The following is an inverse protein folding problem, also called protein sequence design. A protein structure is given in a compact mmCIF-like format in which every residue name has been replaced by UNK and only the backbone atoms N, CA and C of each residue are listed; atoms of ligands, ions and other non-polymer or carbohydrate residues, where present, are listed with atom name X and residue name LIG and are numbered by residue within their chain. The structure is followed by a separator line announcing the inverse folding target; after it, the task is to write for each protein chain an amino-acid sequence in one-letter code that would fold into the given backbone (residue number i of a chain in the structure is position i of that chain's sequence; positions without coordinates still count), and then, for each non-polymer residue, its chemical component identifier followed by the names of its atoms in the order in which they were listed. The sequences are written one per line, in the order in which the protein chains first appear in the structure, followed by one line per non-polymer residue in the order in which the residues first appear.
data_IF_233063425592
#
_entry.id   IF_233063425592
#
_cell.length_a   1.000
_cell.length_b   1.000
_cell.length_c   1.000
_cell.angle_alpha   90.00
_cell.angle_beta   90.00
_cell.angle_gamma   90.00
#
_symmetry.space_group_name_H-M   'P 1'
#
loop_
_entity.id
_entity.type
_entity.pdbx_description
1 polymer ?
#
# COMPACT_ATOMS: atom_id res chain seq x y z
N UNK A 1 0.89 -1.92 -9.60
CA UNK A 1 0.08 -3.12 -9.57
C UNK A 1 -1.33 -3.31 -10.00
N UNK A 2 -1.68 -4.35 -10.07
CA UNK A 2 -3.10 -4.94 -10.38
C UNK A 2 -3.39 -4.60 -11.79
N UNK A 3 -4.43 -4.20 -12.36
CA UNK A 3 -4.60 -4.64 -13.84
C UNK A 3 -4.86 -3.31 -14.73
N UNK A 4 -3.73 -3.40 -15.66
CA UNK A 4 -3.11 -2.30 -16.15
C UNK A 4 -4.35 -1.27 -17.30
N UNK A 5 -3.87 -0.10 -17.10
CA UNK A 5 -5.00 0.73 -17.89
C UNK A 5 -6.78 0.48 -17.49
N UNK A 6 -6.86 -0.44 -16.11
CA UNK A 6 -8.25 -0.36 -15.71
C UNK A 6 -8.95 1.00 -15.55
N UNK A 7 -8.21 1.73 -14.38
CA UNK A 7 -8.50 3.01 -13.39
C UNK A 7 -8.44 3.72 -14.58
N UNK A 8 -8.15 4.35 -15.53
CA UNK A 8 -8.09 5.43 -17.11
C UNK A 8 -9.04 4.82 -17.85
N UNK A 9 -9.43 3.70 -18.01
CA UNK A 9 -10.48 3.14 -18.34
C UNK A 9 -12.06 3.33 -17.98
N UNK A 10 -11.85 3.44 -16.63
CA UNK A 10 -13.08 3.81 -15.40
C UNK A 10 -13.41 4.58 -14.82
N UNK A 11 -12.71 5.89 -16.02
CA UNK A 11 -12.67 7.59 -15.61
C UNK A 11 -14.25 7.87 -15.64
N UNK A 12 -15.06 7.66 -16.42
CA UNK A 12 -16.26 8.31 -16.50
C UNK A 12 -16.86 7.38 -15.14
N UNK A 13 -17.17 6.25 -14.96
CA UNK A 13 -17.99 5.60 -13.26
C UNK A 13 -16.86 6.02 -12.50
N UNK A 14 -15.95 6.66 -12.42
CA UNK A 14 -15.22 7.59 -10.88
C UNK A 14 -15.65 8.84 -10.64
N UNK A 15 -15.28 9.06 -9.60
CA UNK A 15 -15.35 10.67 -8.75
C UNK A 15 -14.92 10.87 -7.85
N UNK A 16 -13.65 12.50 -7.74
CA UNK A 16 -13.62 12.76 -6.48
C UNK A 16 -14.55 12.91 -4.72
N UNK A 17 -13.39 11.90 -4.39
CA UNK A 17 -13.76 12.03 -2.89
C UNK A 17 -12.94 12.31 -2.04
N UNK A 18 -13.29 12.75 -0.85
CA UNK A 18 -12.54 13.11 -0.01
C UNK A 18 -12.34 11.96 1.64
N UNK A 19 -12.13 11.76 2.25
CA UNK A 19 -12.63 10.67 3.18
C UNK A 19 -13.22 10.78 3.99
N UNK A 20 -13.81 12.31 4.43
CA UNK A 20 -14.30 12.81 5.45
C UNK A 20 -16.09 12.18 4.86
N UNK A 21 -16.56 12.06 3.46
CA UNK A 21 -17.77 11.82 2.77
C UNK A 21 -17.70 10.42 3.55
N UNK A 22 -17.10 9.38 3.95
CA UNK A 22 -17.33 8.08 4.86
C UNK A 22 -17.26 8.15 6.47
N UNK A 23 -17.46 9.75 6.91
CA UNK A 23 -17.75 9.57 8.16
C UNK A 23 -18.86 8.77 8.98
N UNK A 24 -18.15 8.09 10.38
CA UNK A 24 -19.17 6.82 10.96
C UNK A 24 -18.88 5.90 10.45
N UNK A 25 -17.80 5.41 9.19
CA UNK A 25 -17.19 4.34 8.24
C UNK A 25 -16.41 3.86 9.03
N UNK A 26 -16.08 2.38 8.56
CA UNK A 26 -14.89 1.16 8.83
C UNK A 26 -14.57 1.53 7.22
N UNK A 27 -12.80 1.31 7.34
CA UNK A 27 -12.73 1.46 5.81
C UNK A 27 -11.45 0.45 6.04
N UNK A 28 -11.51 -0.49 5.22
CA UNK A 28 -10.16 -1.82 4.80
C UNK A 28 -9.10 -0.46 3.94
N UNK A 29 -8.06 -1.27 4.03
CA UNK A 29 -6.67 -0.57 3.65
C UNK A 29 -5.78 -2.07 3.60
N UNK A 30 -5.29 -1.44 1.86
CA UNK A 30 -4.23 -2.49 1.85
C UNK A 30 -2.56 -1.74 2.43
N UNK A 31 -2.37 -2.71 3.26
CA UNK A 31 -0.96 -2.28 3.65
C UNK A 31 0.02 -2.38 2.62
N UNK A 32 0.67 -3.64 2.08
CA UNK A 32 1.43 -3.37 1.78
C UNK A 32 1.73 -2.36 0.12
N UNK A 33 0.62 -1.83 -0.45
CA UNK A 33 0.19 -0.53 -1.14
C UNK A 33 0.86 0.68 -0.40
N UNK A 34 0.53 0.34 1.05
CA UNK A 34 0.66 1.64 1.67
C UNK A 34 2.32 1.58 1.77
N UNK A 35 3.07 0.84 2.53
CA UNK A 35 4.05 0.66 2.62
C UNK A 35 5.31 0.85 1.73
N UNK A 36 4.63 0.09 0.11
CA UNK A 36 5.54 0.57 -0.96
C UNK A 36 5.50 2.69 -1.35
N UNK A 37 4.70 2.87 -0.91
CA UNK A 37 4.08 4.28 -1.21
C UNK A 37 5.13 4.94 -0.47
N UNK A 38 5.06 4.45 1.37
CA UNK A 38 5.86 4.71 2.25
C UNK A 38 7.62 5.16 2.08
N UNK A 39 8.06 4.10 1.13
CA UNK A 39 9.03 3.79 1.30
C UNK A 39 9.78 4.73 -0.03
N UNK A 40 9.32 5.60 -0.33
CA UNK A 40 9.78 6.74 -0.86
C UNK A 40 10.06 7.94 -0.19
N UNK A 41 9.42 8.00 1.04
CA UNK A 41 10.48 9.32 2.11
C UNK A 41 11.20 8.84 2.73
N UNK A 42 12.01 7.16 2.49
CA UNK A 42 13.17 6.79 3.44
C UNK A 42 13.85 5.88 2.18
N UNK A 43 14.09 6.39 0.88
CA UNK A 43 14.53 5.24 0.23
C UNK A 43 16.00 5.04 0.67
N UNK A 44 16.83 5.66 1.13
CA UNK A 44 17.97 5.47 1.32
C UNK A 44 18.39 4.58 2.07
N UNK A 45 17.57 4.89 3.37
CA UNK A 45 17.15 4.25 4.65
C UNK A 45 17.07 2.90 4.41
N UNK A 46 15.93 2.72 3.87
CA UNK A 46 15.81 0.82 3.36
C UNK A 46 16.33 0.10 2.06
N UNK A 47 16.83 0.91 1.38
CA UNK A 47 18.07 0.72 0.65
C UNK A 47 19.46 0.50 1.09
N UNK A 48 19.70 0.07 2.12
CA UNK A 48 21.26 0.62 3.08
C UNK A 48 20.51 -0.10 4.08
N UNK A 49 19.48 -0.51 4.40
CA UNK A 49 19.22 -1.20 5.12
C UNK A 49 19.86 -0.45 6.99
N UNK A 50 19.54 0.76 6.63
CA UNK A 50 19.16 1.66 8.06
C UNK A 50 18.36 1.55 9.05
N UNK A 51 18.17 1.47 10.16
CA UNK A 51 17.24 1.93 10.88
C UNK A 51 16.22 3.25 10.83
N UNK A 52 15.14 2.77 10.13
CA UNK A 52 13.94 4.39 9.85
C UNK A 52 12.53 3.79 10.78
N UNK A 53 11.92 5.02 11.05
CA UNK A 53 10.75 4.60 11.43
C UNK A 53 9.69 5.69 9.93
N UNK A 54 10.20 6.31 8.75
CA UNK A 54 9.69 6.85 8.44
C UNK A 54 8.23 6.45 7.57
N UNK A 55 8.63 4.97 7.22
CA UNK A 55 7.57 4.43 6.70
C UNK A 55 6.39 3.51 7.10
N UNK A 56 6.71 3.99 9.16
CA UNK A 56 5.42 3.44 9.98
C UNK A 56 4.78 4.88 10.12
N UNK A 57 5.77 6.06 9.91
CA UNK A 57 4.84 7.58 10.39
C UNK A 57 4.45 7.93 9.43
N UNK A 58 4.73 7.55 7.47
CA UNK A 58 3.71 7.61 7.02
C UNK A 58 2.23 7.28 7.36
N UNK A 59 2.14 5.64 7.24
CA UNK A 59 0.91 4.84 7.11
C UNK A 59 0.14 6.08 8.90
N UNK A 60 0.74 5.38 9.82
CA UNK A 60 0.15 6.21 11.11
C UNK A 60 -0.37 7.37 10.72
N UNK A 61 0.44 8.46 10.00
CA UNK A 61 -0.39 9.89 9.77
C UNK A 61 -1.74 9.71 8.98
N UNK A 62 -1.31 8.91 8.00
CA UNK A 62 -2.88 8.79 7.28
C UNK A 62 -3.90 7.93 8.37
N UNK A 63 -3.62 6.88 9.41
CA UNK A 63 -4.81 6.70 10.13
C UNK A 63 -5.18 7.39 11.14
N UNK A 64 -4.30 8.59 11.57
CA UNK A 64 -5.24 9.84 12.30
C UNK A 64 -5.97 10.57 11.12
N UNK A 65 -5.22 10.89 10.03
CA UNK A 65 -5.99 11.56 8.89
C UNK A 65 -7.50 10.87 8.98
N UNK A 66 -7.23 9.71 9.01
CA UNK A 66 -8.88 9.16 8.78
C UNK A 66 -9.68 9.49 10.20
N UNK A 67 -9.43 8.71 11.00
CA UNK A 67 -9.86 9.28 12.35
C UNK A 67 -9.73 10.69 12.68
N UNK A 68 -9.85 11.62 12.07
CA UNK A 68 -10.07 12.87 12.84
C UNK A 68 -10.99 13.40 11.57
N UNK A 69 -11.13 12.55 10.44
CA UNK A 69 -12.49 12.75 9.42
C UNK A 69 -13.40 11.60 10.42
N UNK A 70 -13.59 10.82 10.94
CA UNK A 70 -14.57 10.14 11.40
C UNK A 70 -14.23 8.97 11.16
N UNK A 71 -13.56 8.44 10.58
CA UNK A 71 -13.62 7.02 9.71
C UNK A 71 -12.67 6.60 10.48
N UNK A 72 -13.04 4.87 10.88
CA UNK A 72 -12.55 4.14 11.20
C UNK A 72 -11.67 3.25 10.30
N UNK A 73 -10.52 3.34 10.59
CA UNK A 73 -9.12 2.64 9.73
C UNK A 73 -9.09 0.81 10.00
N UNK A 74 -8.93 0.10 9.00
CA UNK A 74 -8.87 -1.17 9.04
C UNK A 74 -7.21 -1.69 8.38
N UNK A 75 -6.46 -1.78 9.03
CA UNK A 75 -5.17 -2.80 7.98
C UNK A 75 -5.41 -3.75 7.92
N UNK A 76 -5.10 -4.10 6.60
CA UNK A 76 -4.77 -5.75 5.64
C UNK A 76 -3.59 -5.93 5.12
N UNK A 77 -2.81 -7.01 5.40
CA UNK A 77 -1.79 -7.26 5.26
C UNK A 77 -1.89 -8.69 4.70
N UNK A 78 -0.64 -8.74 3.86
CA UNK A 78 -0.57 -9.86 2.72
C UNK A 78 0.02 -10.99 4.06
N UNK A 79 -0.54 -12.46 3.85
CA UNK A 79 0.19 -13.39 4.64
C UNK A 79 1.20 -14.59 4.04
N UNK A 80 0.60 -15.35 3.89
CA UNK A 80 2.10 -16.72 2.71
C UNK A 80 2.04 -15.90 1.01
N UNK A 81 2.86 -16.98 0.71
CA UNK A 81 3.03 -16.29 -0.93
C UNK A 81 1.69 -17.25 -1.62
N UNK A 82 0.89 -16.75 -2.52
CA UNK A 82 0.12 -17.37 -3.62
C UNK A 82 0.75 -17.70 -4.63
N UNK A 83 1.19 -19.59 -4.87
CA UNK A 83 1.91 -20.40 -5.62
C UNK A 83 1.40 -19.68 -7.23
N UNK A 84 -0.05 -19.13 -7.23
CA UNK A 84 -0.28 -18.97 -8.53
C UNK A 84 0.38 -17.22 -9.40
N UNK A 85 0.61 -17.02 -8.27
CA UNK A 85 1.82 -15.45 -8.87
C UNK A 85 2.95 -15.85 -8.44
N UNK A 86 3.68 -16.56 -8.02
CA UNK A 86 5.20 -16.96 -8.01
C UNK A 86 5.63 -16.86 -9.60
N UNK A 87 5.14 -16.57 -10.47
CA UNK A 87 5.71 -16.12 -11.60
C UNK A 87 5.77 -14.56 -11.88
N UNK A 88 4.92 -13.80 -11.58
CA UNK A 88 5.06 -12.03 -11.05
C UNK A 88 5.32 -11.81 -10.35
N UNK A 89 5.66 -12.58 -8.64
CA UNK A 89 6.63 -12.35 -7.75
C UNK A 89 8.60 -13.04 -8.11
N UNK A 90 8.65 -13.43 -9.31
CA UNK A 90 9.78 -13.50 -9.83
C UNK A 90 10.31 -12.88 -10.53
N UNK A 91 9.34 -12.16 -11.80
CA UNK A 91 9.58 -11.23 -12.29
C UNK A 91 9.57 -9.77 -11.51
N UNK A 92 9.07 -9.69 -10.60
CA UNK A 92 9.20 -8.23 -10.00
C UNK A 92 10.45 -8.11 -9.26
N UNK A 93 11.39 -9.39 -8.44
CA UNK A 93 12.39 -9.60 -8.38
C UNK A 93 13.09 -9.09 -9.17
N UNK A 94 12.86 -9.92 -10.34
CA UNK A 94 13.83 -9.46 -11.55
C UNK A 94 14.05 -7.63 -11.44
N UNK A 95 12.86 -7.08 -11.39
CA UNK A 95 12.65 -5.62 -11.81
C UNK A 95 13.57 -5.08 -10.69
N UNK A 96 13.42 -5.29 -9.50
CA UNK A 96 13.67 -4.44 -8.10
C UNK A 96 15.74 -4.85 -8.20
N UNK A 97 16.14 -5.96 -8.80
CA UNK A 97 17.65 -6.39 -9.57
C UNK A 97 18.27 -5.14 -10.32
N UNK A 98 17.14 -5.14 -11.61
CA UNK A 98 17.54 -4.30 -12.90
C UNK A 98 17.66 -2.81 -11.74
N UNK A 99 16.78 -2.17 -11.51
CA UNK A 99 16.89 -0.96 -11.12
C UNK A 99 17.16 -0.45 -10.22
N UNK A 100 18.03 -1.76 -8.93
CA UNK A 100 19.25 -1.63 -8.03
C UNK A 100 19.98 -1.27 -8.56
N UNK A 101 20.97 -1.94 -9.82
CA UNK A 101 22.04 -1.71 -10.55
C UNK A 101 22.16 -0.35 -11.39
N UNK A 102 20.76 -0.06 -12.01
CA UNK A 102 20.82 1.35 -12.66
C UNK A 102 21.10 2.59 -11.72
N UNK A 103 20.29 2.99 -10.32
CA UNK A 103 20.53 3.87 -9.55
C UNK A 103 21.66 3.41 -8.96
N UNK A 104 22.41 2.42 -9.28
CA UNK A 104 23.89 2.51 -8.52
C UNK A 104 24.90 3.14 -9.72
N UNK A 105 24.63 2.72 -10.66
CA UNK A 105 25.26 3.45 -12.02
C UNK A 105 25.40 4.98 -11.70
N UNK A 106 23.59 5.26 -12.06
CA UNK A 106 23.55 6.85 -11.74
C UNK A 106 23.90 7.49 -10.52
N UNK A 107 24.46 6.72 -9.55
CA UNK A 107 24.93 7.04 -8.52
C UNK A 107 25.92 7.30 -7.97
N UNK A 108 26.87 6.21 -9.21
CA UNK A 108 28.20 6.79 -9.80
C UNK A 108 28.94 7.35 -10.45
N UNK A 109 28.12 7.77 -11.43
CA UNK A 109 28.06 8.69 -12.50
C UNK A 109 27.16 10.65 -12.13
N UNK A 110 26.89 10.58 -10.88
CA UNK A 110 25.86 11.47 -10.19
C UNK A 110 25.08 12.03 -11.47
N UNK A 111 24.51 11.03 -11.70
CA UNK A 111 23.10 11.52 -12.77
C UNK A 111 21.87 11.58 -12.31
N UNK A 112 20.84 12.63 -12.61
CA UNK A 112 19.87 12.88 -11.73
C UNK A 112 19.11 12.04 -11.60
N UNK A 113 18.01 11.84 -10.68
CA UNK A 113 16.52 10.68 -10.92
C UNK A 113 17.06 9.73 -10.43
N UNK A 114 18.40 9.38 -9.95
CA UNK A 114 18.67 7.94 -9.10
C UNK A 114 17.55 7.63 -8.01
N UNK A 115 17.17 8.26 -7.06
CA UNK A 115 16.72 8.21 -5.93
C UNK A 115 15.28 7.73 -6.02
N UNK A 116 14.73 7.89 -7.22
CA UNK A 116 13.28 7.44 -8.06
C UNK A 116 13.61 6.18 -8.73
N UNK A 117 14.52 5.76 -8.96
CA UNK A 117 15.11 4.62 -9.67
C UNK A 117 15.62 3.67 -8.41
N UNK A 118 16.50 4.31 -7.11
CA UNK A 118 16.31 3.65 -5.95
C UNK A 118 14.75 2.84 -5.64
N UNK A 119 14.36 3.70 -5.24
CA UNK A 119 12.75 3.61 -4.84
C UNK A 119 12.03 2.44 -5.45
N UNK A 120 12.34 2.42 -7.08
CA UNK A 120 10.91 0.98 -7.50
C UNK A 120 12.35 -0.33 -7.00
N UNK A 121 13.20 -0.25 -6.44
CA UNK A 121 14.20 -1.28 -6.00
C UNK A 121 13.89 -1.40 -4.63
N UNK A 122 13.11 -0.87 -4.08
CA UNK A 122 13.11 -1.45 -2.90
C UNK A 122 11.89 -2.21 -2.13
N UNK A 123 12.15 -3.24 -1.64
CA UNK A 123 11.37 -4.48 -1.48
C UNK A 123 10.84 -4.21 0.20
N UNK A 124 9.32 -4.21 -0.18
CA UNK A 124 8.97 -4.41 1.43
C UNK A 124 8.87 -5.96 1.81
N UNK A 125 9.68 -5.94 3.15
CA UNK A 125 9.78 -7.29 3.89
C UNK A 125 8.48 -7.41 5.24
N UNK A 126 8.62 -8.63 5.66
CA UNK A 126 8.03 -9.01 6.68
C UNK A 126 7.99 -8.35 7.92
N UNK A 127 9.45 -7.59 7.89
CA UNK A 127 9.54 -7.04 9.14
C UNK A 127 9.50 -5.58 8.70
N UNK A 128 9.34 -4.89 7.61
CA UNK A 128 8.50 -3.61 7.90
C UNK A 128 7.12 -3.97 8.24
N UNK A 129 6.31 -4.88 7.66
CA UNK A 129 4.57 -4.88 8.18
C UNK A 129 5.19 -5.00 9.50
N UNK A 130 5.70 -5.65 10.42
CA UNK A 130 5.27 -6.40 11.45
C UNK A 130 5.43 -5.05 12.14
N UNK A 131 6.16 -4.26 12.00
CA UNK A 131 6.79 -2.70 12.25
C UNK A 131 5.69 -1.64 12.31
N UNK A 132 4.70 -2.13 11.62
CA UNK A 132 3.54 -1.36 11.27
C UNK A 132 2.67 -2.13 11.98
N UNK A 133 2.37 -3.17 11.98
CA UNK A 133 1.84 -4.19 13.33
C UNK A 133 2.05 -3.59 14.77
N UNK A 134 3.30 -3.32 14.92
CA UNK A 134 3.19 -2.94 16.36
C UNK A 134 2.91 -1.56 16.66
N UNK A 135 3.08 -0.82 15.48
CA UNK A 135 2.26 0.97 15.73
C UNK A 135 1.00 0.61 15.30
N UNK A 136 0.38 -0.19 14.86
CA UNK A 136 -1.12 -0.55 15.05
C UNK A 136 -1.80 -0.64 16.16
N UNK A 137 -1.02 -1.83 17.21
CA UNK A 137 -1.16 -2.15 18.56
C UNK A 137 -0.91 -1.23 19.58
N UNK A 138 -0.01 -0.31 19.22
CA UNK A 138 0.37 0.99 19.89
C UNK A 138 -1.03 2.55 19.53
N UNK A 139 -1.24 2.21 18.76
CA UNK A 139 -2.19 3.49 18.28
C UNK A 139 -3.74 2.76 18.28
N UNK A 140 -4.08 1.53 18.91
CA UNK A 140 -5.46 1.13 18.63
C UNK A 140 -6.24 0.74 17.22
N UNK A 141 -5.25 0.72 16.25
CA UNK A 141 -5.89 0.11 14.91
C UNK A 141 -6.01 -1.05 14.87
N UNK A 142 -7.12 -1.69 14.39
CA UNK A 142 -7.66 -2.72 13.89
C UNK A 142 -6.91 -3.25 12.61
N UNK A 143 -6.45 -4.35 12.70
CA UNK A 143 -5.19 -4.84 11.42
C UNK A 143 -5.90 -6.72 11.40
N UNK A 144 -5.15 -7.03 10.17
CA UNK A 144 -5.87 -8.43 9.91
C UNK A 144 -4.56 -8.63 9.11
N UNK A 145 -3.98 -9.89 8.91
CA UNK A 145 -2.96 -10.58 8.08
C UNK A 145 -3.77 -11.59 7.56
N UNK A 146 -3.75 -11.33 6.10
CA UNK A 146 -4.43 -12.07 5.28
C UNK A 146 -4.37 -13.91 5.39
N UNK A 147 -4.38 -14.72 5.02
CA UNK A 147 -4.06 -16.18 5.01
C UNK A 147 -3.20 -15.69 3.89
N UNK A 148 -3.45 -15.14 2.72
CA UNK A 148 -2.77 -15.30 1.08
C UNK A 148 -2.60 -13.59 1.02
N UNK A 149 -2.97 -12.95 -0.27
CA UNK A 149 -2.73 -12.15 -0.36
C UNK A 149 -4.18 -11.22 0.09
N UNK A 150 -3.55 -9.67 0.24
CA UNK A 150 -4.55 -8.32 1.19
C UNK A 150 -6.31 -8.52 0.30
N UNK A 151 -5.84 -8.45 -1.13
CA UNK A 151 -6.95 -8.59 -1.96
C UNK A 151 -8.22 -8.87 -1.69
N UNK A 152 -8.10 -10.11 -1.59
CA UNK A 152 -8.98 -11.12 -1.70
C UNK A 152 -9.90 -11.36 0.07
N UNK A 153 -9.02 -10.39 1.18
CA UNK A 153 -9.53 -10.37 2.33
C UNK A 153 -10.30 -9.01 2.15
N UNK A 154 -9.58 -7.84 1.80
CA UNK A 154 -10.43 -6.44 1.54
C UNK A 154 -11.92 -6.98 1.16
N UNK A 155 -11.76 -7.80 -0.19
CA UNK A 155 -13.43 -7.96 -0.52
C UNK A 155 -13.70 -8.83 0.01
N UNK A 156 -13.49 -9.60 0.39
CA UNK A 156 -14.28 -10.14 2.10
C UNK A 156 -15.00 -9.63 2.75
N UNK A 157 -14.06 -8.40 3.51
CA UNK A 157 -14.36 -7.22 4.25
C UNK A 157 -15.56 -6.50 4.36
N UNK A 158 -15.20 -5.71 2.76
CA UNK A 158 -16.50 -5.14 2.26
C UNK A 158 -17.39 -5.43 1.58
N UNK A 159 -17.17 -7.07 0.83
CA UNK A 159 -18.79 -7.58 0.49
C UNK A 159 -19.22 -8.09 1.85
N UNK A 160 -19.14 -8.67 2.71
CA UNK A 160 -19.54 -8.68 4.11
C UNK A 160 -20.24 -7.76 5.27
N UNK A 161 -20.02 -6.75 4.51
CA UNK A 161 -20.24 -5.55 5.31
C UNK A 161 -19.99 -5.43 6.64
N UNK A 162 -18.43 -6.07 7.13
CA UNK A 162 -17.33 -5.37 8.17
C UNK A 162 -16.82 -4.28 7.65
N UNK A 163 -16.89 -3.58 6.78
CA UNK A 163 -16.63 -2.53 6.24
C UNK A 163 -17.17 -2.00 5.17
N UNK A 164 -17.08 -0.77 4.72
CA UNK A 164 -18.26 0.10 4.17
C UNK A 164 -17.09 0.50 2.80
N UNK A 165 -15.63 0.79 3.09
CA UNK A 165 -14.97 1.27 2.31
C UNK A 165 -13.48 0.55 1.94
N UNK A 166 -13.23 0.33 1.49
CA UNK A 166 -11.86 -0.31 1.15
C UNK A 166 -10.97 1.08 0.07
N UNK A 167 -9.26 1.04 1.11
CA UNK A 167 -8.59 2.32 0.29
C UNK A 167 -7.29 0.99 -0.64
N UNK A 168 -7.18 1.43 -1.80
CA UNK A 168 -6.83 0.83 -2.31
C UNK A 168 -5.51 1.79 -3.47
N UNK A 169 -4.48 1.20 -4.06
CA UNK A 169 -3.71 2.30 -4.76
C UNK A 169 -4.08 1.98 -5.89
N UNK A 170 -3.98 0.44 -6.12
CA UNK A 170 -4.38 -0.10 -7.71
C UNK A 170 -5.74 -0.69 -8.18
N UNK A 171 -6.38 -0.99 -9.06
CA UNK A 171 -7.46 -1.35 -9.70
C UNK A 171 -8.24 -2.76 -8.94
N UNK A 172 -7.73 -3.78 -8.35
CA UNK A 172 -7.61 -5.16 -8.31
C UNK A 172 -9.17 -5.30 -7.57
N UNK A 173 -9.23 -4.01 -6.47
CA UNK A 173 -10.72 -3.98 -5.45
C UNK A 173 -11.79 -4.33 -7.12
N UNK A 174 -11.63 -3.61 -8.12
CA UNK A 174 -12.82 -4.09 -8.98
C UNK A 174 -13.29 -5.34 -9.44
N UNK A 175 -13.04 -5.43 -10.08
CA UNK A 175 -12.74 -7.14 -10.32
C UNK A 175 -13.12 -8.49 -8.90
N UNK A 176 -13.00 -8.01 -8.21
CA UNK A 176 -13.51 -8.87 -6.47
C UNK A 176 -14.35 -8.21 -5.90
N UNK A 177 -15.04 -7.15 -6.70
CA UNK A 177 -15.93 -6.91 -6.25
C UNK A 177 -16.94 -5.78 -5.37
N UNK A 178 -15.68 -5.07 -4.85
CA UNK A 178 -15.36 -4.22 -3.67
C UNK A 178 -16.57 -3.43 -4.33
N UNK A 179 -17.57 -3.09 -3.71
CA UNK A 179 -19.26 -2.28 -3.49
C UNK A 179 -18.16 -0.67 -3.37
N UNK A 180 -17.78 -0.38 -2.58
CA UNK A 180 -16.95 1.38 -2.36
C UNK A 180 -15.50 1.26 -2.65
N UNK A 181 -14.53 1.31 -3.42
CA UNK A 181 -13.47 2.04 -3.34
C UNK A 181 -12.84 3.13 -2.56
N UNK A 182 -11.83 3.76 -2.36
CA UNK A 182 -11.11 5.15 -2.34
C UNK A 182 -9.79 4.64 -2.62
N UNK A 183 -9.93 4.96 -4.61
CA UNK A 183 -8.28 4.97 -4.71
C UNK A 183 -7.76 6.49 -4.79
N UNK A 184 -6.22 5.81 -4.08
CA UNK A 184 -5.20 6.68 -4.22
C UNK A 184 -4.98 8.03 -3.59
N UNK A 185 -5.88 7.76 -2.03
CA UNK A 185 -6.08 8.64 -1.25
C UNK A 185 -4.62 9.46 -1.22
N UNK A 186 -4.83 10.87 -0.90
CA UNK A 186 -3.62 11.40 -0.87
C UNK A 186 -2.97 11.73 0.75
N UNK A 187 -2.48 12.72 1.21
CA UNK A 187 -2.37 13.04 2.58
C UNK A 187 -3.36 14.08 2.83
N UNK A 188 -3.65 14.65 2.19
CA UNK A 188 -4.85 15.64 2.54
C UNK A 188 -6.41 15.07 3.05
N UNK A 189 -6.99 13.62 1.94
CA UNK A 189 -7.55 12.65 2.43
C UNK A 189 -8.48 12.42 1.64
#
# INVERSE_FOLDING_TARGET
MGIPSLLPFLDDAMEDAHISRYTGKKAAIDGYAWLHKAAHTCVNELANGFHTTAHVDYCVNKFKLMRENGVEPVLVLDGAALPAKAATESSRRASRDRHRREANEMLKSNAPGWRDELAKAIDITPEHAHQLILACRRHNIAYYVAPYEADAQLALLATRGHVQLVVAEDSDMVPFGCPAVLFKMDGSG
#
